data_IF_909706239883
#
_entry.id   IF_909706239883
#
_cell.length_a   1.000
_cell.length_b   1.000
_cell.length_c   1.000
_cell.angle_alpha   90.00
_cell.angle_beta   90.00
_cell.angle_gamma   90.00
#
_symmetry.space_group_name_H-M   'P 1'
#
loop_
_entity.id
_entity.type
_entity.pdbx_description
1 polymer ?
#
# COMPACT_ATOMS: atom_id res chain seq x y z
N UNK A 1 4.14 0.94 37.40
CA UNK A 1 4.95 0.03 36.05
C UNK A 1 5.24 0.91 34.85
N UNK A 2 6.55 1.44 34.79
CA UNK A 2 7.38 2.25 34.03
C UNK A 2 6.81 1.57 32.55
N UNK A 3 5.85 1.76 31.40
CA UNK A 3 5.54 1.15 30.25
C UNK A 3 7.12 1.13 29.10
N UNK A 4 7.19 -0.24 29.03
CA UNK A 4 7.71 -0.73 27.75
C UNK A 4 7.58 -0.11 26.54
N UNK A 5 7.56 0.74 26.64
CA UNK A 5 7.25 1.63 25.06
C UNK A 5 8.23 1.44 24.13
N UNK A 6 9.53 1.50 24.71
CA UNK A 6 10.88 2.07 23.94
C UNK A 6 11.54 0.39 23.24
N UNK A 7 10.74 -0.71 22.87
CA UNK A 7 11.15 -1.77 22.37
C UNK A 7 10.15 -2.62 21.15
N UNK A 8 9.80 -1.81 20.32
CA UNK A 8 8.77 -1.69 19.58
C UNK A 8 9.45 -1.40 17.78
N UNK A 9 10.25 -2.54 17.14
CA UNK A 9 10.23 -2.55 15.81
C UNK A 9 9.60 -1.18 14.94
N UNK A 10 10.37 0.19 14.96
CA UNK A 10 9.85 1.05 14.39
C UNK A 10 9.56 0.93 12.55
N UNK A 11 8.03 0.70 12.42
CA UNK A 11 7.46 0.35 10.46
C UNK A 11 7.27 1.64 9.98
N UNK A 12 7.78 1.88 8.57
CA UNK A 12 7.77 3.15 7.68
C UNK A 12 6.74 2.52 6.46
N UNK A 13 5.29 2.67 6.83
CA UNK A 13 4.23 1.83 5.87
C UNK A 13 3.64 2.81 5.08
N UNK A 14 4.21 2.43 3.85
CA UNK A 14 3.94 3.06 2.15
C UNK A 14 2.70 3.12 1.56
N UNK A 15 2.10 3.57 1.48
CA UNK A 15 0.93 2.88 0.06
C UNK A 15 1.13 3.72 -1.07
N UNK A 16 1.03 2.83 -2.11
CA UNK A 16 1.33 3.81 -3.85
C UNK A 16 -0.10 3.29 -4.41
N UNK A 17 0.16 3.87 -5.67
CA UNK A 17 -0.57 3.37 -6.28
C UNK A 17 -0.77 2.47 -7.82
N UNK A 18 0.43 2.29 -7.74
CA UNK A 18 1.16 1.20 -8.41
C UNK A 18 1.37 1.43 -9.73
N UNK A 19 3.17 1.85 -9.94
CA UNK A 19 3.16 2.54 -11.60
C UNK A 19 3.43 1.30 -12.21
N UNK A 20 2.92 1.68 -13.24
CA UNK A 20 2.49 1.13 -14.43
C UNK A 20 1.70 0.18 -14.49
N UNK A 21 1.68 -1.39 -15.11
CA UNK A 21 0.05 -2.32 -15.66
C UNK A 21 0.41 -3.20 -13.71
N UNK A 22 -0.70 -3.08 -13.34
CA UNK A 22 -0.62 -4.50 -12.36
C UNK A 22 -2.03 -5.48 -12.87
N UNK A 23 -1.94 -6.89 -12.67
CA UNK A 23 -3.37 -7.31 -12.96
C UNK A 23 -4.58 -7.06 -12.46
N UNK A 24 -4.52 -6.65 -10.96
CA UNK A 24 -5.27 -6.40 -9.76
C UNK A 24 -5.46 -5.64 -9.60
N UNK A 25 -5.80 -4.51 -10.60
CA UNK A 25 -5.69 -2.94 -10.18
C UNK A 25 -5.96 -2.13 -11.33
N UNK A 26 -6.61 -1.09 -11.01
CA UNK A 26 -6.43 0.20 -12.08
C UNK A 26 -5.71 0.58 -11.84
N UNK A 27 -4.73 0.92 -13.44
CA UNK A 27 -3.45 1.60 -14.06
C UNK A 27 -3.63 2.94 -13.23
N UNK A 28 -3.20 3.65 -13.34
CA UNK A 28 -2.56 4.77 -12.80
C UNK A 28 -1.82 5.54 -13.61
N UNK A 29 -2.06 5.93 -14.87
CA UNK A 29 -0.70 6.87 -16.09
C UNK A 29 -0.11 7.29 -14.90
N UNK A 30 1.09 6.19 -15.15
CA UNK A 30 2.31 7.71 -14.91
C UNK A 30 3.57 7.01 -15.82
N UNK A 31 4.13 8.19 -16.24
CA UNK A 31 4.99 7.75 -17.49
C UNK A 31 6.22 7.29 -16.75
N UNK A 32 6.56 6.26 -16.34
CA UNK A 32 7.96 5.56 -15.90
C UNK A 32 9.25 5.74 -16.54
N UNK A 33 8.97 5.92 -17.69
CA UNK A 33 10.22 6.65 -18.54
C UNK A 33 10.51 8.06 -18.72
N UNK A 34 9.28 8.59 -18.33
CA UNK A 34 10.07 10.35 -18.28
C UNK A 34 10.94 11.13 -17.52
N UNK A 35 11.64 11.51 -17.80
CA UNK A 35 13.05 11.88 -16.85
C UNK A 35 12.63 12.68 -16.13
N UNK A 36 11.11 13.20 -15.87
CA UNK A 36 10.37 14.26 -14.82
C UNK A 36 10.08 13.27 -14.21
N UNK A 37 9.46 12.05 -14.25
CA UNK A 37 9.08 10.78 -13.19
C UNK A 37 9.99 9.87 -12.76
N UNK A 38 11.72 10.07 -13.33
CA UNK A 38 12.79 9.83 -12.98
C UNK A 38 13.40 10.36 -11.73
N UNK A 39 13.19 11.62 -12.26
CA UNK A 39 13.51 12.74 -11.32
C UNK A 39 12.76 13.40 -10.05
N UNK A 40 11.70 13.18 -9.68
CA UNK A 40 10.59 13.28 -8.55
C UNK A 40 10.49 11.64 -8.01
N UNK A 41 10.97 10.26 -8.70
CA UNK A 41 11.00 9.47 -7.91
C UNK A 41 12.28 9.35 -7.30
N UNK A 42 13.41 9.45 -7.79
CA UNK A 42 14.61 9.68 -6.78
C UNK A 42 14.68 10.94 -5.74
N UNK A 43 13.79 12.01 -5.52
CA UNK A 43 13.54 13.27 -4.20
C UNK A 43 13.04 12.21 -3.41
N UNK A 44 11.94 11.83 -3.77
CA UNK A 44 11.03 10.88 -3.05
C UNK A 44 11.36 9.98 -2.45
N UNK A 45 12.67 8.93 -2.95
CA UNK A 45 13.41 8.28 -2.59
C UNK A 45 14.40 8.52 -1.34
N UNK A 46 15.29 9.93 -1.91
CA UNK A 46 15.65 10.42 -0.48
C UNK A 46 14.97 11.15 0.64
N UNK A 47 13.46 11.11 0.37
CA UNK A 47 12.64 11.93 1.61
C UNK A 47 12.46 10.32 2.36
N UNK A 48 11.73 9.24 2.01
CA UNK A 48 12.05 7.94 2.36
C UNK A 48 13.04 7.57 3.46
N UNK A 49 14.61 7.65 2.52
CA UNK A 49 15.57 7.20 2.67
C UNK A 49 16.01 7.67 4.36
N UNK A 50 15.38 9.24 4.67
CA UNK A 50 15.75 9.62 5.83
C UNK A 50 15.20 9.05 6.97
N UNK A 51 14.33 7.70 6.91
CA UNK A 51 13.83 6.67 7.69
C UNK A 51 15.23 5.81 8.23
N UNK A 52 15.82 5.83 7.19
CA UNK A 52 16.73 4.81 7.57
C UNK A 52 16.51 3.51 7.66
N UNK A 53 15.59 2.79 6.55
CA UNK A 53 15.46 1.54 7.18
C UNK A 53 16.70 0.26 6.98
N UNK A 54 16.51 -0.55 7.65
CA UNK A 54 17.67 -1.93 7.52
C UNK A 54 17.02 -2.73 7.21
N UNK A 55 15.33 -3.08 7.30
CA UNK A 55 14.64 -3.67 6.13
C UNK A 55 13.58 -3.16 5.04
N UNK A 56 13.52 -3.91 4.21
CA UNK A 56 12.90 -3.42 3.10
C UNK A 56 12.01 -4.33 2.52
N UNK A 57 10.77 -4.29 2.60
CA UNK A 57 9.59 -5.34 2.21
C UNK A 57 8.57 -4.54 1.18
N UNK A 58 8.16 -5.36 0.28
CA UNK A 58 7.47 -4.78 -1.08
C UNK A 58 6.53 -6.03 -1.43
N UNK A 59 5.17 -5.21 -2.21
CA UNK A 59 4.42 -6.52 -2.71
C UNK A 59 4.78 -7.13 -4.01
N UNK A 60 5.50 -8.17 -3.02
CA UNK A 60 5.87 -9.25 -4.22
C UNK A 60 6.00 -10.51 -3.63
N UNK A 61 5.58 -11.62 -4.27
CA UNK A 61 5.53 -13.06 -3.49
C UNK A 61 7.23 -13.27 -3.13
N UNK A 62 7.44 -13.90 -2.07
CA UNK A 62 8.49 -14.26 -1.10
C UNK A 62 9.23 -15.16 -2.32
N UNK A 63 8.54 -16.22 -3.28
CA UNK A 63 9.48 -17.14 -4.15
C UNK A 63 9.64 -16.30 -5.19
N UNK A 64 9.77 -14.92 -5.46
CA UNK A 64 10.49 -13.98 -6.54
C UNK A 64 11.78 -13.30 -5.69
N UNK A 65 12.00 -13.83 -4.65
CA UNK A 65 13.12 -12.82 -3.94
C UNK A 65 14.28 -12.73 -4.44
N UNK A 66 15.02 -14.04 -5.07
CA UNK A 66 16.25 -14.26 -5.36
C UNK A 66 16.14 -13.10 -6.56
N UNK A 67 15.36 -13.41 -7.56
CA UNK A 67 15.54 -12.75 -9.09
C UNK A 67 15.26 -11.38 -8.91
N UNK A 68 14.44 -10.60 -7.75
CA UNK A 68 14.31 -9.39 -7.12
C UNK A 68 15.47 -8.92 -6.44
N UNK A 69 16.36 -9.49 -5.68
CA UNK A 69 17.62 -9.20 -4.98
C UNK A 69 18.35 -9.21 -6.15
N UNK A 70 18.60 -10.08 -7.23
CA UNK A 70 19.41 -10.05 -8.26
C UNK A 70 19.56 -8.91 -9.09
N UNK A 71 18.03 -8.10 -9.75
CA UNK A 71 18.01 -7.44 -10.14
C UNK A 71 18.40 -5.77 -9.78
N UNK A 72 18.24 -5.82 -7.92
CA UNK A 72 18.21 -4.87 -6.97
C UNK A 72 20.11 -4.98 -7.16
N UNK A 73 20.78 -5.98 -7.39
CA UNK A 73 22.40 -6.24 -7.04
C UNK A 73 22.89 -5.31 -8.46
N UNK A 74 22.71 -5.75 -9.95
CA UNK A 74 22.63 -5.20 -11.15
C UNK A 74 22.23 -3.44 -10.83
N UNK A 75 21.10 -3.19 -10.33
CA UNK A 75 20.67 -1.89 -10.00
C UNK A 75 22.26 -0.86 -9.54
N UNK A 76 22.48 -1.69 -8.15
CA UNK A 76 23.57 -1.26 -7.11
C UNK A 76 24.67 -0.65 -8.48
N UNK A 77 25.20 -1.39 -9.27
CA UNK A 77 26.37 -1.64 -10.17
C UNK A 77 26.46 -0.28 -11.07
N UNK A 78 25.13 0.44 -11.41
CA UNK A 78 24.87 1.00 -12.19
C UNK A 78 23.53 2.28 -11.75
N UNK A 79 23.73 2.93 -10.55
CA UNK A 79 22.66 3.30 -10.04
C UNK A 79 22.60 4.69 -10.86
N UNK A 80 23.12 4.88 -12.18
CA UNK A 80 22.61 6.40 -12.59
C UNK A 80 21.18 6.12 -13.59
N UNK A 81 21.09 4.60 -13.43
CA UNK A 81 19.85 4.60 -14.20
C UNK A 81 18.59 3.72 -13.50
N UNK A 82 17.60 4.37 -13.57
CA UNK A 82 16.36 3.92 -12.90
C UNK A 82 15.97 2.51 -13.66
N UNK A 83 15.84 1.70 -12.85
CA UNK A 83 15.24 0.58 -13.45
C UNK A 83 13.66 0.54 -13.30
N UNK A 84 12.70 0.64 -14.40
CA UNK A 84 11.22 0.90 -14.62
C UNK A 84 10.65 -0.21 -14.77
N UNK A 85 11.25 -1.38 -14.72
CA UNK A 85 10.63 -2.52 -15.41
C UNK A 85 9.52 -3.15 -14.11
N UNK A 86 9.35 -3.00 -12.59
CA UNK A 86 9.19 -3.63 -11.45
C UNK A 86 8.76 -2.39 -10.96
N UNK A 87 8.34 -1.06 -11.22
CA UNK A 87 8.04 -0.08 -10.95
C UNK A 87 7.75 0.52 -10.43
N UNK A 88 7.02 0.87 -8.92
CA UNK A 88 7.65 1.44 -7.90
C UNK A 88 8.38 0.35 -6.85
N UNK A 89 8.53 -1.04 -7.28
CA UNK A 89 9.54 -1.66 -6.55
C UNK A 89 11.24 -1.08 -7.10
N UNK A 90 11.13 -1.20 -8.16
CA UNK A 90 12.36 -0.92 -8.71
C UNK A 90 13.07 0.46 -8.93
N UNK A 91 11.32 1.47 -8.59
CA UNK A 91 12.27 3.21 -8.94
C UNK A 91 12.39 3.54 -7.44
N UNK A 92 11.31 3.26 -6.74
CA UNK A 92 11.67 3.57 -5.41
C UNK A 92 11.88 2.69 -4.16
N UNK A 93 11.89 1.73 -4.12
CA UNK A 93 12.79 0.71 -3.25
C UNK A 93 13.69 0.37 -3.15
N UNK A 94 14.32 0.57 -4.35
CA UNK A 94 15.67 0.32 -4.74
C UNK A 94 16.23 1.09 -4.17
N UNK A 95 15.95 2.10 -4.67
CA UNK A 95 16.35 3.83 -4.32
C UNK A 95 16.94 3.67 -3.46
N UNK A 96 15.64 3.89 -2.29
CA UNK A 96 15.90 3.49 -0.81
C UNK A 96 17.02 2.51 -0.16
N UNK A 97 16.46 1.26 -0.59
CA UNK A 97 17.40 0.28 -0.46
C UNK A 97 19.03 1.02 -0.60
N UNK A 98 19.50 1.23 -1.91
CA UNK A 98 20.95 2.17 -1.98
C UNK A 98 21.01 3.39 -1.12
N UNK A 99 20.11 4.19 -0.67
CA UNK A 99 20.55 5.81 0.36
C UNK A 99 20.47 4.89 1.29
N UNK A 100 20.12 3.98 1.85
CA UNK A 100 20.07 3.14 3.34
C UNK A 100 20.91 2.33 3.65
N UNK A 101 21.87 1.92 2.48
CA UNK A 101 22.85 0.81 2.45
C UNK A 101 22.03 -0.52 2.67
N UNK A 102 20.91 -1.02 2.38
CA UNK A 102 20.16 -2.38 2.77
C UNK A 102 20.53 -3.62 1.98
N UNK A 103 21.27 -4.73 1.77
CA UNK A 103 22.00 -5.27 1.21
C UNK A 103 20.93 -6.33 0.36
N UNK A 104 19.51 -6.70 0.86
CA UNK A 104 18.41 -6.86 0.29
C UNK A 104 17.05 -6.44 0.69
N UNK A 105 16.19 -7.31 0.03
CA UNK A 105 14.72 -6.71 -0.44
C UNK A 105 14.09 -7.91 0.22
N UNK A 106 12.72 -7.88 0.31
CA UNK A 106 11.69 -8.86 0.76
C UNK A 106 10.57 -8.75 0.38
N UNK A 107 9.84 -9.55 -0.46
CA UNK A 107 8.49 -9.67 -1.02
C UNK A 107 8.04 -10.38 0.12
N UNK A 108 6.30 -10.17 0.34
CA UNK A 108 5.57 -10.40 1.78
C UNK A 108 4.51 -10.60 0.98
N UNK A 109 3.98 -10.33 -0.12
CA UNK A 109 2.77 -10.72 -0.94
C UNK A 109 2.46 -12.17 -0.57
N UNK A 110 1.17 -12.30 -0.90
CA UNK A 110 0.56 -13.68 -0.89
C UNK A 110 -0.93 -13.16 -1.84
N UNK A 111 -0.39 -13.18 -3.05
CA UNK A 111 -1.42 -13.53 -4.28
C UNK A 111 -2.93 -14.53 -3.82
N UNK A 112 -3.94 -14.07 -4.11
CA UNK A 112 -4.74 -14.89 -4.05
C UNK A 112 -6.17 -14.54 -5.16
N UNK A 113 -6.69 -15.59 -5.52
CA UNK A 113 -7.95 -15.21 -6.80
C UNK A 113 -8.97 -14.65 -5.72
N UNK A 114 -8.60 -13.43 -5.27
CA UNK A 114 -9.71 -12.03 -5.26
C UNK A 114 -10.58 -11.81 -6.10
N UNK A 115 -11.85 -11.93 -6.22
CA UNK A 115 -12.95 -11.46 -7.06
C UNK A 115 -13.16 -10.45 -7.22
N UNK A 116 -12.59 -9.24 -7.63
CA UNK A 116 -12.63 -8.11 -8.31
C UNK A 116 -14.26 -7.43 -8.62
N UNK A 117 -14.40 -8.68 -9.27
CA UNK A 117 -15.80 -8.09 -9.97
C UNK A 117 -17.20 -8.34 -9.37
N UNK A 118 -16.83 -8.60 -8.31
CA UNK A 118 -18.21 -8.69 -6.98
C UNK A 118 -19.01 -7.67 -7.05
N UNK A 119 -18.27 -6.23 -7.14
CA UNK A 119 -18.94 -4.36 -7.21
C UNK A 119 -19.67 -4.94 -8.30
N UNK A 120 -19.24 -5.67 -9.88
CA UNK A 120 -20.19 -5.61 -10.46
C UNK A 120 -21.04 -6.98 -11.07
N UNK A 121 -20.65 -7.49 -10.02
CA UNK A 121 -21.73 -8.80 -9.54
C UNK A 121 -22.80 -8.37 -8.50
N UNK A 122 -22.90 -7.32 -7.59
CA UNK A 122 -23.88 -7.12 -6.95
C UNK A 122 -24.63 -6.03 -7.58
N UNK A 123 -23.87 -4.90 -8.83
CA UNK A 123 -24.82 -4.25 -9.40
C UNK A 123 -25.41 -4.96 -10.38
N UNK A 124 -25.47 -6.02 -10.72
CA UNK A 124 -25.86 -6.87 -11.73
C UNK A 124 -26.90 -7.67 -11.45
N UNK A 125 -26.74 -7.97 -10.20
CA UNK A 125 -27.72 -8.89 -9.19
C UNK A 125 -28.97 -8.36 -8.44
N UNK A 126 -30.24 -8.13 -9.14
CA UNK A 126 -31.08 -7.13 -8.58
C UNK A 126 -31.10 -7.53 -6.71
N UNK A 127 -31.29 -9.18 -6.37
CA UNK A 127 -31.43 -9.20 -5.13
C UNK A 127 -30.57 -9.18 -4.35
N UNK A 128 -29.02 -8.99 -4.84
CA UNK A 128 -28.30 -8.53 -3.67
C UNK A 128 -28.04 -7.18 -3.44
N UNK A 129 -29.14 -6.41 -4.61
CA UNK A 129 -28.67 -4.69 -4.69
C UNK A 129 -29.79 -4.82 -3.59
N UNK A 130 -30.62 -5.37 -3.70
CA UNK A 130 -31.75 -5.03 -2.73
C UNK A 130 -31.57 -5.15 -0.65
N UNK A 131 -30.49 -5.76 -0.88
CA UNK A 131 -30.25 -6.30 0.87
C UNK A 131 -29.26 -5.09 0.82
N UNK A 132 -28.59 -4.49 0.10
CA UNK A 132 -27.44 -2.87 0.84
C UNK A 132 -28.56 -1.61 0.84
N UNK A 133 -28.53 -0.74 1.90
CA UNK A 133 -29.25 0.54 1.74
C UNK A 133 -27.90 1.29 1.12
N UNK A 134 -28.94 1.53 -0.55
CA UNK A 134 -28.27 2.34 -1.86
C UNK A 134 -27.79 3.86 -1.17
N UNK A 135 -27.99 4.36 -0.06
CA UNK A 135 -27.46 5.39 0.20
C UNK A 135 -26.02 5.13 1.16
N UNK A 136 -26.00 4.19 2.16
CA UNK A 136 -24.74 4.04 2.45
C UNK A 136 -24.19 3.36 1.75
N UNK A 137 -24.32 2.60 0.47
CA UNK A 137 -23.61 2.00 -0.49
C UNK A 137 -23.21 3.04 -0.96
N UNK A 138 -23.74 4.53 -1.53
CA UNK A 138 -23.23 4.97 -2.68
C UNK A 138 -22.44 6.10 -1.61
N UNK A 139 -22.22 6.36 -0.78
CA UNK A 139 -22.11 6.99 0.39
C UNK A 139 -20.08 6.43 0.50
N UNK A 140 -20.48 4.96 0.44
CA UNK A 140 -18.94 4.35 0.87
C UNK A 140 -18.04 4.11 -0.61
N UNK A 141 -18.30 4.06 -2.07
CA UNK A 141 -18.04 4.01 -3.23
C UNK A 141 -18.12 4.90 -3.83
N UNK A 142 -18.81 6.04 -4.10
CA UNK A 142 -19.11 7.37 -4.77
C UNK A 142 -18.76 8.27 -3.94
N UNK A 143 -19.09 8.56 -3.11
CA UNK A 143 -18.74 9.53 -2.11
C UNK A 143 -17.75 9.01 -0.32
N UNK A 144 -16.81 8.67 -0.52
CA UNK A 144 -16.18 8.25 0.41
C UNK A 144 -15.44 9.53 1.56
N UNK A 145 -15.61 10.61 0.30
CA UNK A 145 -15.01 12.06 1.42
C UNK A 145 -16.19 12.46 1.52
N UNK A 146 -17.38 12.70 1.92
CA UNK A 146 -17.96 13.39 2.10
C UNK A 146 -17.93 14.47 3.56
N UNK A 147 -16.98 13.10 4.55
CA UNK A 147 -16.83 13.97 5.45
C UNK A 147 -15.26 14.86 5.34
N UNK A 148 -14.65 14.81 4.09
CA UNK A 148 -12.92 14.90 3.66
C UNK A 148 -13.45 15.90 2.84
N UNK A 149 -14.19 17.21 2.54
CA UNK A 149 -14.01 17.56 0.92
C UNK A 149 -12.95 18.45 0.79
N UNK A 150 -11.59 18.69 1.59
CA UNK A 150 -10.44 19.18 1.14
C UNK A 150 -10.25 17.77 0.18
N UNK A 151 -10.15 16.34 0.89
CA UNK A 151 -9.33 15.17 0.43
C UNK A 151 -10.07 14.84 -1.44
N UNK A 152 -11.54 15.16 -1.70
CA UNK A 152 -12.27 15.27 -2.38
C UNK A 152 -11.56 16.27 -3.52
N UNK A 153 -11.55 17.46 -3.31
CA UNK A 153 -10.97 18.84 -3.97
C UNK A 153 -9.75 18.80 -4.44
N UNK A 154 -8.88 17.47 -3.79
CA UNK A 154 -7.49 17.28 -4.21
C UNK A 154 -7.35 16.34 -5.45
N UNK A 155 -8.28 15.40 -5.21
CA UNK A 155 -8.32 14.17 -6.00
C UNK A 155 -8.34 14.46 -7.33
N UNK A 156 -9.68 15.62 -7.29
CA UNK A 156 -9.82 15.77 -8.69
C UNK A 156 -9.03 16.09 -9.65
N UNK A 157 -7.67 17.03 -8.77
CA UNK A 157 -6.47 17.32 -10.03
C UNK A 157 -5.39 15.81 -9.64
N UNK A 158 -5.72 14.95 -9.53
CA UNK A 158 -4.68 14.00 -9.16
C UNK A 158 -3.81 13.45 -10.51
N UNK A 159 -3.92 13.93 -11.43
CA UNK A 159 -3.20 13.65 -12.96
C UNK A 159 -2.29 14.68 -13.10
N UNK A 160 -2.52 16.02 -12.27
CA UNK A 160 -1.54 17.27 -12.25
C UNK A 160 -0.33 17.32 -11.33
N UNK A 161 -0.93 16.11 -10.02
CA UNK A 161 -0.03 16.56 -9.18
C UNK A 161 1.20 15.68 -9.51
N UNK A 162 2.11 16.55 -8.89
CA UNK A 162 3.25 15.44 -8.49
C UNK A 162 3.69 14.45 -8.09
N UNK A 163 4.50 13.36 -8.06
CA UNK A 163 4.04 12.12 -7.58
C UNK A 163 4.48 12.21 -5.66
N UNK A 164 5.57 13.05 -5.60
CA UNK A 164 5.18 13.67 -3.51
C UNK A 164 3.80 13.81 -3.48
N UNK A 165 3.04 14.81 -4.30
CA UNK A 165 1.75 14.81 -3.51
C UNK A 165 0.91 13.98 -4.08
N UNK A 166 0.97 12.92 -4.80
CA UNK A 166 -0.02 11.78 -5.24
C UNK A 166 0.01 10.69 -4.13
N UNK A 167 1.79 10.47 -3.43
CA UNK A 167 2.03 9.65 -2.70
C UNK A 167 1.59 10.49 -0.99
N UNK A 168 1.43 11.48 -1.04
CA UNK A 168 0.72 12.32 0.43
C UNK A 168 -0.69 11.63 0.53
N UNK A 169 -1.35 12.10 -0.71
CA UNK A 169 -3.23 11.85 -0.69
C UNK A 169 -2.95 10.55 -0.51
N UNK A 170 -2.26 9.47 -1.27
CA UNK A 170 -2.42 8.11 -0.53
C UNK A 170 -2.48 7.77 0.82
N UNK A 171 -1.82 8.62 1.14
CA UNK A 171 -0.98 8.04 2.44
C UNK A 171 -1.82 8.67 3.77
N UNK A 172 -2.73 9.38 3.57
CA UNK A 172 -3.62 9.96 4.44
C UNK A 172 -4.44 9.08 4.91
N UNK A 173 -4.87 9.76 6.57
CA UNK A 173 -5.18 8.32 6.97
C UNK A 173 -6.94 8.38 6.51
N UNK A 174 -8.11 9.18 5.94
CA UNK A 174 -9.45 8.42 5.52
C UNK A 174 -9.15 7.97 4.09
N UNK A 175 -8.03 8.43 2.97
CA UNK A 175 -7.79 7.48 1.86
C UNK A 175 -7.60 6.04 2.18
N UNK A 176 -6.84 5.42 3.72
CA UNK A 176 -6.47 4.69 3.73
C UNK A 176 -7.61 3.58 5.04
N UNK A 177 -8.53 4.11 4.82
CA UNK A 177 -9.81 4.02 5.68
C UNK A 177 -10.63 3.73 4.15
N UNK A 178 -10.67 5.00 3.59
CA UNK A 178 -11.74 4.57 1.83
C UNK A 178 -10.84 3.36 1.17
N UNK A 179 -9.50 3.07 1.31
CA UNK A 179 -9.13 2.13 0.87
C UNK A 179 -9.64 0.82 1.25
N UNK A 180 -9.77 0.55 2.85
CA UNK A 180 -10.45 -1.19 2.99
C UNK A 180 -12.17 -0.87 3.01
N UNK A 181 -12.62 0.28 3.22
CA UNK A 181 -14.19 0.30 2.78
C UNK A 181 -14.33 0.06 1.02
N UNK A 182 -13.38 0.16 0.31
CA UNK A 182 -13.85 -0.25 -0.84
C UNK A 182 -12.92 -1.50 -1.62
N UNK A 183 -12.31 -2.00 -1.05
CA UNK A 183 -11.79 -3.34 -0.75
C UNK A 183 -12.50 -4.66 -0.47
N UNK A 184 -13.19 -4.07 0.59
CA UNK A 184 -13.50 -5.34 1.66
C UNK A 184 -14.91 -4.77 2.29
N UNK A 185 -14.91 -3.93 3.00
CA UNK A 185 -15.91 -3.40 3.86
C UNK A 185 -17.46 -3.30 3.44
N UNK A 186 -17.10 -2.43 2.15
CA UNK A 186 -18.33 -2.42 1.32
C UNK A 186 -19.44 -3.52 1.39
N UNK A 187 -18.38 -4.75 1.18
CA UNK A 187 -19.07 -6.09 0.78
C UNK A 187 -20.22 -6.55 2.12
N UNK A 188 -19.75 -6.44 3.72
CA UNK A 188 -20.29 -6.68 4.59
C UNK A 188 -21.71 -6.04 4.53
N UNK A 189 -22.42 -4.96 3.78
CA UNK A 189 -23.96 -4.65 3.42
C UNK A 189 -24.22 -5.63 2.46
N UNK A 190 -23.67 -6.71 2.12
CA UNK A 190 -24.48 -7.46 0.92
C UNK A 190 -24.82 -9.11 1.48
N UNK A 191 -26.12 -9.35 1.57
CA UNK A 191 -26.13 -10.30 1.33
C UNK A 191 -27.83 -10.62 1.05
N UNK A 192 -28.22 -12.10 0.49
CA UNK A 192 -29.78 -12.72 0.08
C UNK A 192 -30.27 -13.02 1.52
N UNK A 193 -31.52 -12.53 1.84
CA UNK A 193 -32.43 -12.91 3.19
C UNK A 193 -31.42 -12.71 4.44
N UNK A 194 -30.79 -13.71 5.24
CA UNK A 194 -29.94 -14.19 6.07
C UNK A 194 -28.40 -14.15 5.68
N UNK A 195 -28.23 -14.32 4.31
CA UNK A 195 -27.08 -15.10 3.76
C UNK A 195 -25.83 -13.99 4.54
N UNK A 196 -24.04 -14.37 3.93
CA UNK A 196 -23.41 -13.91 4.36
C UNK A 196 -22.56 -14.00 3.21
N UNK A 197 -22.81 -13.78 1.59
CA UNK A 197 -22.50 -14.07 0.71
C UNK A 197 -21.17 -12.78 0.43
N UNK A 198 -21.92 -11.07 0.69
CA UNK A 198 -21.00 -10.02 1.00
C UNK A 198 -19.71 -10.33 2.06
N UNK A 199 -19.73 -10.49 2.84
CA UNK A 199 -18.98 -11.37 4.40
C UNK A 199 -17.97 -11.88 3.93
N UNK A 200 -18.43 -13.09 3.56
CA UNK A 200 -17.60 -14.19 2.49
C UNK A 200 -16.35 -13.94 2.00
N UNK A 201 -16.88 -12.95 0.65
CA UNK A 201 -16.28 -13.18 -0.05
C UNK A 201 -14.62 -11.43 0.30
N UNK A 202 -15.77 -11.03 1.06
CA UNK A 202 -14.66 -9.84 2.00
C UNK A 202 -13.32 -10.70 2.71
N UNK A 203 -13.92 -11.85 3.24
CA UNK A 203 -12.94 -12.23 4.11
C UNK A 203 -11.93 -12.54 3.15
N UNK A 204 -12.19 -13.14 1.90
CA UNK A 204 -10.96 -13.47 1.05
C UNK A 204 -9.60 -12.25 1.22
N UNK A 205 -10.57 -11.00 0.66
CA UNK A 205 -9.27 -10.20 0.64
C UNK A 205 -8.66 -9.72 1.95
N UNK A 206 -9.29 -9.64 3.45
CA UNK A 206 -8.90 -9.86 4.68
C UNK A 206 -8.06 -11.37 4.68
N UNK A 207 -8.39 -12.20 4.36
CA UNK A 207 -7.04 -13.35 4.27
C UNK A 207 -5.76 -13.05 3.90
N UNK A 208 -5.96 -12.60 2.48
CA UNK A 208 -4.60 -11.96 1.91
C UNK A 208 -4.11 -11.55 2.52
N UNK A 209 -4.34 -9.99 2.99
CA UNK A 209 -3.55 -9.18 3.86
C UNK A 209 -3.37 -9.69 5.11
N UNK A 210 -3.70 -10.95 6.12
CA UNK A 210 -3.48 -11.27 7.16
C UNK A 210 -2.11 -12.35 6.75
N UNK A 211 -1.91 -12.87 5.58
CA UNK A 211 -1.07 -13.39 4.83
C UNK A 211 0.15 -12.88 4.41
N UNK A 212 -0.13 -11.55 3.90
CA UNK A 212 0.79 -10.47 4.10
C UNK A 212 1.73 -10.43 5.19
N UNK A 213 0.79 -10.31 6.29
CA UNK A 213 1.19 -9.13 7.87
C UNK A 213 2.35 -10.71 8.25
N UNK A 214 1.49 -12.17 7.77
CA UNK A 214 2.33 -13.11 8.66
C UNK A 214 3.60 -13.45 8.16
N UNK A 215 3.48 -12.97 6.71
CA UNK A 215 5.04 -13.15 5.71
C UNK A 215 5.96 -12.00 6.59
N UNK A 216 5.84 -10.69 6.59
CA UNK A 216 6.34 -9.79 7.17
C UNK A 216 6.69 -9.93 8.47
N UNK A 217 6.06 -11.06 9.59
CA UNK A 217 6.68 -12.10 11.06
C UNK A 217 7.50 -12.89 10.76
N UNK A 218 7.71 -13.36 9.49
CA UNK A 218 8.55 -14.64 9.01
C UNK A 218 9.89 -14.07 8.88
N UNK A 219 10.28 -12.45 8.35
CA UNK A 219 11.56 -12.17 8.49
C UNK A 219 11.99 -11.83 10.50
N UNK A 220 13.11 -12.54 9.90
CA UNK A 220 14.36 -12.21 11.15
C UNK A 220 14.59 -10.58 11.65
N UNK A 221 14.58 -10.35 12.58
CA UNK A 221 14.39 -8.91 13.00
C UNK A 221 14.59 -8.86 14.67
N UNK A 222 15.13 -7.74 14.75
CA UNK A 222 15.36 -7.34 15.87
C UNK A 222 15.06 -6.29 16.63
N UNK A 223 15.00 -5.71 17.70
CA UNK A 223 14.05 -4.31 17.96
C UNK A 223 15.70 -3.21 17.39
N UNK A 224 16.30 -3.73 17.23
CA UNK A 224 17.37 -2.44 16.78
C UNK A 224 16.61 -2.19 15.00
N UNK A 225 16.40 -3.14 14.53
CA UNK A 225 15.72 -2.92 13.07
C UNK A 225 14.78 -2.02 13.15
N UNK A 226 14.46 -1.17 11.32
CA UNK A 226 13.71 -0.61 11.26
C UNK A 226 13.42 -0.63 9.66
N UNK A 227 11.58 -0.89 9.67
CA UNK A 227 10.61 -1.73 8.53
C UNK A 227 10.60 -0.56 7.92
N UNK A 228 10.84 -0.41 6.32
CA UNK A 228 10.31 0.30 5.26
C UNK A 228 9.21 -0.81 4.59
N UNK A 229 7.72 -0.36 4.12
CA UNK A 229 6.76 -0.97 3.59
C UNK A 229 7.01 -0.35 2.60
N UNK A 230 6.88 -1.10 1.26
CA UNK A 230 6.20 0.00 0.06
C UNK A 230 5.41 -1.41 -0.95
N UNK A 231 3.97 -0.76 -0.82
CA UNK A 231 2.72 -1.59 -1.27
C UNK A 231 1.77 -0.85 -1.55
N UNK A 232 0.76 -1.25 -2.65
CA UNK A 232 -0.51 -0.95 -2.82
C UNK A 232 -1.07 -0.38 -1.87
N UNK A 233 -1.66 1.01 -2.01
CA UNK A 233 -2.48 1.47 -0.94
C UNK A 233 -3.45 0.75 0.03
N UNK A 234 -4.02 -0.23 -0.78
CA UNK A 234 -5.16 -1.31 -0.56
C UNK A 234 -4.84 -2.38 0.41
N UNK A 235 -3.70 -3.03 0.81
CA UNK A 235 -2.50 -3.62 1.45
C UNK A 235 -2.05 -2.64 2.69
N UNK A 236 -1.18 -1.25 2.10
CA UNK A 236 -1.01 -0.41 3.45
C UNK A 236 -2.19 -0.58 4.26
N UNK A 237 -3.23 0.14 3.83
CA UNK A 237 -4.25 0.52 5.18
C UNK A 237 -4.68 -0.95 5.53
N UNK A 238 -4.42 -2.17 5.61
CA UNK A 238 -4.64 -3.52 6.03
C UNK A 238 -3.69 -3.83 7.40
N UNK A 239 -2.19 -3.37 6.87
CA UNK A 239 -1.10 -3.47 7.37
C UNK A 239 -1.45 -2.40 8.72
N UNK A 240 -1.86 -1.32 8.55
CA UNK A 240 -1.43 -0.16 9.24
C UNK A 240 -2.32 -0.09 10.43
N UNK A 241 -3.34 -0.91 10.29
CA UNK A 241 -4.62 -1.40 11.49
C UNK A 241 -3.80 -2.63 12.14
N UNK A 242 -2.92 -3.54 11.52
CA UNK A 242 -2.46 -4.75 11.98
C UNK A 242 -1.19 -4.22 13.33
N UNK A 243 -0.67 -3.25 12.84
CA UNK A 243 0.48 -2.45 12.90
C UNK A 243 -0.06 -1.65 14.22
N UNK A 244 -1.34 -1.26 14.06
CA UNK A 244 -1.81 -0.12 15.24
C UNK A 244 -2.00 -0.88 16.27
N UNK A 245 -2.07 -2.00 16.41
CA UNK A 245 -2.43 -3.22 17.72
C UNK A 245 -1.33 -4.46 18.07
N UNK A 246 -0.10 -4.55 17.05
CA UNK A 246 0.95 -5.16 17.58
C UNK A 246 1.53 -5.09 18.48
N UNK A 247 2.29 -5.85 18.98
CA UNK A 247 3.04 -5.83 20.40
C UNK A 247 4.59 -6.06 19.87
N UNK A 248 5.13 -6.22 18.78
CA UNK A 248 6.43 -6.29 18.14
C UNK A 248 6.24 -4.87 17.06
N UNK A 249 5.72 -4.40 16.67
CA UNK A 249 5.91 -3.25 15.41
C UNK A 249 5.34 -1.86 16.19
N UNK A 250 5.85 -0.98 15.65
CA UNK A 250 4.96 0.45 15.99
C UNK A 250 5.14 1.60 14.32
N UNK A 251 4.35 2.12 14.36
CA UNK A 251 3.96 2.57 13.26
C UNK A 251 4.10 3.89 13.35
N UNK A 252 5.15 4.84 12.77
CA UNK A 252 5.83 5.65 12.76
C UNK A 252 4.79 6.35 11.50
N UNK A 253 4.50 7.93 11.61
CA UNK A 253 4.13 9.10 11.15
C UNK A 253 4.34 8.96 9.26
N UNK A 254 3.70 8.37 8.42
CA UNK A 254 4.44 8.04 7.45
C UNK A 254 4.32 9.56 6.43
N UNK A 255 3.04 10.64 6.37
CA UNK A 255 3.37 11.90 5.97
C UNK A 255 4.62 12.87 6.47
N UNK A 256 5.09 12.77 7.18
CA UNK A 256 6.46 13.36 8.35
C UNK A 256 7.86 13.14 7.26
N UNK A 257 7.68 11.93 6.59
CA UNK A 257 8.52 11.28 5.82
C UNK A 257 8.68 11.64 4.29
N UNK A 258 7.24 12.28 3.98
CA UNK A 258 6.64 12.99 2.55
C UNK A 258 6.83 14.79 2.97
N UNK A 259 7.03 15.10 3.76
CA UNK A 259 7.37 16.31 3.85
C UNK A 259 8.51 16.66 3.10
N UNK A 260 9.02 17.80 2.60
CA UNK A 260 10.31 18.40 2.73
C UNK A 260 10.30 19.33 3.53
N UNK A 261 11.39 19.20 4.05
CA UNK A 261 12.60 19.58 5.27
C UNK A 261 12.93 21.24 4.26
N UNK A 262 12.68 22.04 4.93
CA UNK A 262 13.12 23.22 4.71
C UNK A 262 14.61 24.04 5.66
#
# INVERSE_FOLDING_TARGET
MASNEHNKIPVLNVGTFHFGYTPDAHSTEFDEESETSKKQTREVAKLLAQFKPTIIVVEKLPKYDDKMNQAYQEYLKNPAELITKDGEISMIAFEVGRLSNVEKLYGIDNHMGYNYSVGDYIERTPELTNSIDPQTYLQITNDPYKGHPEIAEREKHFKEMSLLEKLKLFNEPAQMDYSINTNADKLLYVGIDDGFEGADNAAIFYQRNMRIYSNLNRIPMTKNDRVFILMGRAHTAFLREFIKRSPKFEMVDTLKYLEERQ
#
